data_IF_587634146833
#
_entry.id   IF_587634146833
#
_cell.length_a   1.000
_cell.length_b   1.000
_cell.length_c   1.000
_cell.angle_alpha   90.00
_cell.angle_beta   90.00
_cell.angle_gamma   90.00
#
_symmetry.space_group_name_H-M   'P 1'
#
loop_
_entity.id
_entity.type
_entity.pdbx_description
1 polymer ?
#
# COMPACT_ATOMS: atom_id res chain seq x y z
N UNK A 1 1.25 6.43 -13.04
CA UNK A 1 1.20 5.46 -13.40
C UNK A 1 2.18 4.26 -12.02
N UNK A 2 2.17 3.46 -11.88
CA UNK A 2 1.82 2.43 -10.50
C UNK A 2 3.29 1.70 -11.51
N UNK A 3 4.79 1.33 -11.31
CA UNK A 3 5.06 0.46 -11.72
C UNK A 3 6.25 -0.24 -10.85
N UNK A 4 6.21 -1.52 -10.62
CA UNK A 4 6.85 -2.54 -9.78
C UNK A 4 7.20 -3.43 -10.83
N UNK A 5 8.49 -3.88 -10.18
CA UNK A 5 9.55 -5.02 -10.72
C UNK A 5 8.90 -6.26 -10.38
N UNK A 6 9.33 -7.01 -11.49
CA UNK A 6 8.45 -8.58 -10.72
C UNK A 6 9.36 -9.62 -10.85
N UNK A 7 9.42 -10.03 -9.58
CA UNK A 7 10.30 -11.02 -9.22
C UNK A 7 9.92 -12.64 -9.81
N UNK A 8 10.65 -13.53 -9.70
CA UNK A 8 10.12 -14.88 -10.57
C UNK A 8 9.61 -15.61 -8.95
N UNK A 9 9.79 -15.69 -8.15
CA UNK A 9 9.41 -16.00 -6.56
C UNK A 9 8.35 -14.88 -5.92
N UNK A 10 7.33 -15.52 -5.87
CA UNK A 10 5.94 -14.99 -4.79
C UNK A 10 5.98 -15.65 -3.44
N UNK A 11 6.24 -14.55 -2.46
CA UNK A 11 6.07 -14.91 -1.13
C UNK A 11 4.44 -15.03 -0.82
N UNK A 12 4.07 -16.34 0.04
CA UNK A 12 3.09 -16.63 0.53
C UNK A 12 2.97 -16.56 1.53
N UNK A 13 1.79 -16.12 2.28
CA UNK A 13 1.34 -15.69 3.34
C UNK A 13 0.10 -16.09 4.16
N UNK A 14 -0.32 -17.26 5.00
CA UNK A 14 -2.37 -17.46 5.66
C UNK A 14 -2.22 -16.63 6.28
N UNK A 15 -1.75 -15.52 6.45
CA UNK A 15 -2.15 -14.94 7.77
C UNK A 15 -3.04 -13.97 7.14
N UNK A 16 -4.45 -13.58 7.94
CA UNK A 16 -5.58 -12.57 8.20
C UNK A 16 -4.70 -11.39 7.77
N UNK A 17 -3.96 -10.54 9.01
CA UNK A 17 -3.44 -9.66 9.15
C UNK A 17 -2.03 -9.55 9.69
N UNK A 18 -1.29 -8.97 9.31
CA UNK A 18 0.19 -8.66 9.50
C UNK A 18 0.88 -7.17 9.98
N UNK A 19 1.51 -7.17 10.74
CA UNK A 19 1.93 -5.91 11.09
C UNK A 19 2.78 -5.39 9.59
N UNK A 20 3.05 -4.04 9.62
CA UNK A 20 4.10 -3.75 8.57
C UNK A 20 4.57 -2.32 8.93
N UNK A 21 5.59 -1.93 8.80
CA UNK A 21 6.34 -0.83 9.14
C UNK A 21 6.68 0.01 8.18
N UNK A 22 5.80 1.59 8.53
CA UNK A 22 5.51 2.68 7.48
C UNK A 22 6.78 3.24 8.51
N UNK A 23 7.53 4.29 7.25
CA UNK A 23 8.34 5.25 7.45
C UNK A 23 7.26 6.31 7.72
N UNK A 24 8.38 7.23 8.97
CA UNK A 24 7.51 8.65 9.55
C UNK A 24 7.46 9.50 8.26
N UNK A 25 8.06 9.59 7.20
CA UNK A 25 7.95 10.61 5.85
C UNK A 25 6.18 10.30 5.61
N UNK A 26 6.33 8.69 5.38
CA UNK A 26 4.90 8.33 4.50
C UNK A 26 4.11 8.36 5.80
N UNK A 27 4.08 8.15 6.87
CA UNK A 27 3.21 8.07 7.96
C UNK A 27 2.56 9.58 7.75
N UNK A 28 3.33 10.95 7.90
CA UNK A 28 2.83 12.13 7.73
C UNK A 28 1.85 11.97 6.08
N UNK A 29 2.06 11.74 5.13
CA UNK A 29 0.93 11.05 3.87
C UNK A 29 -0.36 10.85 4.72
N UNK A 30 0.03 9.54 5.10
CA UNK A 30 -1.14 9.21 6.02
C UNK A 30 -2.08 9.40 6.99
N UNK A 31 -1.63 10.10 8.01
CA UNK A 31 -2.01 11.20 8.60
C UNK A 31 -2.62 12.85 8.03
N UNK A 32 -2.22 13.06 7.27
CA UNK A 32 -2.50 14.10 6.71
C UNK A 32 -4.29 13.77 5.81
N UNK A 33 -4.53 12.41 4.91
CA UNK A 33 -5.26 11.83 5.02
C UNK A 33 -6.75 11.68 5.48
N UNK A 34 -5.96 11.13 6.76
CA UNK A 34 -7.29 10.43 7.64
C UNK A 34 -7.99 12.15 8.37
N UNK A 35 -6.79 13.11 8.93
CA UNK A 35 -7.16 14.48 8.99
C UNK A 35 -8.30 15.04 7.91
N UNK A 36 -8.08 15.08 6.85
CA UNK A 36 -9.04 15.54 5.33
C UNK A 36 -10.09 14.88 5.19
N UNK A 37 -9.95 13.23 5.78
CA UNK A 37 -11.04 12.26 5.13
C UNK A 37 -12.17 12.32 6.35
N UNK A 38 -11.75 11.98 7.84
CA UNK A 38 -11.76 11.48 9.16
C UNK A 38 -12.22 9.54 9.20
N UNK A 39 -11.42 9.13 8.05
CA UNK A 39 -11.09 7.80 7.99
C UNK A 39 -10.13 7.28 8.53
N UNK A 40 -9.79 6.24 8.60
CA UNK A 40 -8.56 5.78 10.13
C UNK A 40 -7.98 5.40 9.29
N UNK A 41 -6.49 4.86 9.50
CA UNK A 41 -5.37 4.89 8.83
C UNK A 41 -5.36 3.65 8.53
N UNK A 42 -6.13 2.55 9.05
CA UNK A 42 -6.46 1.26 7.90
C UNK A 42 -7.10 1.44 6.75
N UNK A 43 -8.26 2.01 6.86
CA UNK A 43 -8.85 2.29 5.80
C UNK A 43 -8.69 3.14 4.69
N UNK A 44 -7.54 4.19 4.91
CA UNK A 44 -6.76 5.18 4.32
C UNK A 44 -5.54 4.24 3.64
N UNK A 45 -4.92 3.43 4.19
CA UNK A 45 -4.18 2.08 3.40
C UNK A 45 -4.61 1.35 2.56
N UNK A 46 -6.06 0.65 2.78
CA UNK A 46 -6.46 -0.23 2.34
C UNK A 46 -6.90 0.57 0.98
N UNK A 47 -7.49 1.48 0.77
CA UNK A 47 -8.03 2.20 -0.45
C UNK A 47 -7.13 2.28 -1.21
N UNK A 48 -5.34 3.14 -0.91
CA UNK A 48 -4.83 3.82 -1.73
C UNK A 48 -3.72 2.19 -2.02
N UNK A 49 -4.05 1.59 -1.48
CA UNK A 49 -3.28 -0.08 -1.98
C UNK A 49 -4.00 -0.71 -2.85
N UNK A 50 -5.18 -0.49 -2.67
CA UNK A 50 -5.97 -0.92 -3.73
C UNK A 50 -6.24 -0.21 -5.19
N UNK A 51 -6.11 1.26 -5.23
CA UNK A 51 -5.80 2.04 -6.15
C UNK A 51 -4.90 1.58 -6.97
N UNK A 52 -3.58 1.84 -6.32
CA UNK A 52 -2.30 1.40 -6.66
C UNK A 52 -2.67 0.16 -7.27
N UNK A 53 -3.12 -1.05 -6.82
CA UNK A 53 -2.70 -1.88 -7.60
C UNK A 53 -3.65 -2.53 -8.87
N UNK A 54 -4.66 -1.41 -9.01
CA UNK A 54 -5.80 -1.31 -10.25
C UNK A 54 -4.89 -0.52 -11.19
N UNK A 55 -3.51 0.44 -11.18
CA UNK A 55 -3.04 1.12 -11.76
C UNK A 55 -1.36 0.45 -11.80
N UNK A 56 -1.41 -0.90 -11.35
CA UNK A 56 -0.23 -1.29 -11.51
C UNK A 56 0.02 -2.23 -12.66
N UNK A 57 1.26 -1.83 -13.33
CA UNK A 57 2.28 -2.17 -14.34
C UNK A 57 3.03 -3.14 -13.77
N UNK A 58 3.27 -4.41 -14.26
CA UNK A 58 4.72 -5.34 -14.11
C UNK A 58 5.94 -4.77 -14.52
N UNK A 59 7.16 -4.03 -14.40
CA UNK A 59 7.87 -4.21 -15.30
C UNK A 59 8.81 -5.56 -15.19
N UNK A 60 8.77 -6.16 -17.05
CA UNK A 60 9.20 -7.23 -17.00
C UNK A 60 10.83 -7.42 -17.33
N UNK A 61 12.20 -8.21 -16.96
CA UNK A 61 12.87 -7.91 -17.39
C UNK A 61 12.97 -9.26 -19.17
#
# INVERSE_FOLDING_TARGET
MFTLPKKKEKRVTGRLTEVVRVRYSTLEYIDEMVEESGLSRQEIMDRAIRYAYNDLEWEEE
#
